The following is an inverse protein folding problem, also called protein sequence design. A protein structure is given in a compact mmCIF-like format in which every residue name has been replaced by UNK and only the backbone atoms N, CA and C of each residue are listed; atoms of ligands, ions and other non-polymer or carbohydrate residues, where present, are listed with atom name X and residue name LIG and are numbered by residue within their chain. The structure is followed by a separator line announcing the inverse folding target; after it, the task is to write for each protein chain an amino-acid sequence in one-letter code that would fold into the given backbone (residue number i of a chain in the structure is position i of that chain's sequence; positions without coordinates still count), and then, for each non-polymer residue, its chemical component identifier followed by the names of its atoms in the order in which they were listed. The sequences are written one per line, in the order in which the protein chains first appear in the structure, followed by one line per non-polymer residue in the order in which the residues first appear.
data_IF_273018463342
#
_entry.id   IF_273018463342
#
_cell.length_a   1.000
_cell.length_b   1.000
_cell.length_c   1.000
_cell.angle_alpha   90.00
_cell.angle_beta   90.00
_cell.angle_gamma   90.00
#
_symmetry.space_group_name_H-M   'P 1'
#
loop_
_entity.id
_entity.type
_entity.pdbx_description
1 polymer ?
#
# COMPACT_ATOMS: atom_id res chain seq x y z
N UNK A 1 12.13 2.14 0.34
CA UNK A 1 11.53 0.95 1.03
C UNK A 1 10.93 0.16 0.02
N UNK A 2 10.88 -1.57 0.16
CA UNK A 2 10.52 -2.45 -1.01
C UNK A 2 9.62 -3.42 -0.18
N UNK A 3 8.44 -3.49 -0.83
CA UNK A 3 8.16 -4.45 -0.01
C UNK A 3 6.32 -4.84 -0.84
N UNK A 4 5.38 -5.69 -0.21
CA UNK A 4 4.44 -6.15 -1.08
C UNK A 4 2.92 -5.95 -0.28
N UNK A 5 2.01 -5.30 -1.07
CA UNK A 5 0.78 -5.05 -0.30
C UNK A 5 -0.24 -6.46 -0.57
N UNK A 6 -0.82 -7.08 0.20
CA UNK A 6 -2.02 -8.50 -0.31
C UNK A 6 -3.17 -8.00 -0.24
N UNK A 7 -3.73 -7.99 -1.14
CA UNK A 7 -5.17 -7.18 -1.70
C UNK A 7 -6.19 -8.60 -1.80
N UNK A 8 -7.20 -8.31 -1.36
CA UNK A 8 -8.02 -9.51 -1.55
C UNK A 8 -8.56 -9.69 -2.40
N UNK A 9 -9.43 -11.01 -3.09
CA UNK A 9 -9.50 -11.51 -4.73
C UNK A 9 -11.05 -10.75 -4.74
N UNK A 10 -11.76 -10.78 -6.24
CA UNK A 10 -12.38 -9.68 -6.81
C UNK A 10 -12.43 -8.76 -6.90
N UNK A 11 -11.01 -8.05 -7.17
CA UNK A 11 -10.35 -6.75 -8.05
C UNK A 11 -10.29 -6.91 -9.07
N UNK A 12 -10.67 -6.25 -10.49
CA UNK A 12 -9.90 -6.02 -11.90
C UNK A 12 -8.54 -5.47 -11.55
N UNK A 13 -7.49 -7.18 -11.90
CA UNK A 13 -6.37 -7.35 -11.84
C UNK A 13 -5.84 -6.68 -13.30
N UNK A 14 -6.44 -6.27 -14.43
CA UNK A 14 -5.89 -5.08 -15.35
C UNK A 14 -5.55 -3.93 -15.34
N UNK A 15 -6.77 -3.53 -13.93
CA UNK A 15 -6.85 -1.87 -13.19
C UNK A 15 -5.69 -1.87 -11.92
N UNK A 16 -5.23 -0.59 -12.27
CA UNK A 16 -4.28 -0.09 -11.11
C UNK A 16 -4.21 0.05 -10.05
N UNK A 17 -3.54 -0.06 -8.92
CA UNK A 17 -3.53 0.16 -7.84
C UNK A 17 -3.05 1.54 -7.61
N UNK A 18 -4.04 2.23 -6.54
CA UNK A 18 -2.66 3.64 -6.15
C UNK A 18 -3.41 3.09 -4.20
N UNK A 19 -2.71 4.61 -4.20
CA UNK A 19 -2.30 4.81 -2.55
C UNK A 19 -2.45 6.07 -1.83
N UNK A 20 -2.61 6.27 -0.93
CA UNK A 20 -2.87 8.00 -0.71
C UNK A 20 -2.19 7.84 1.11
N UNK A 21 -1.82 8.32 1.73
CA UNK A 21 -1.92 8.61 3.10
C UNK A 21 -2.12 9.80 3.63
N UNK A 22 -3.47 9.78 4.33
CA UNK A 22 -4.54 10.78 4.44
C UNK A 22 -5.28 11.34 4.02
N UNK A 23 -5.22 12.37 3.68
CA UNK A 23 -5.66 13.50 2.43
C UNK A 23 -4.82 13.91 1.71
N UNK A 24 -3.54 13.50 1.87
CA UNK A 24 -1.97 13.81 0.77
C UNK A 24 -2.58 13.91 -0.67
N UNK A 25 -1.51 13.32 -1.20
CA UNK A 25 -1.17 13.16 -3.00
C UNK A 25 -1.33 11.79 -3.00
N UNK A 26 -2.39 11.85 -3.93
CA UNK A 26 -2.21 10.20 -4.81
C UNK A 26 -0.77 9.68 -4.99
N UNK A 27 -0.31 8.95 -4.45
CA UNK A 27 1.10 7.99 -4.90
C UNK A 27 0.66 7.39 -6.39
N UNK A 28 1.66 6.88 -6.94
CA UNK A 28 1.86 6.57 -8.27
C UNK A 28 1.24 5.13 -7.98
N UNK A 29 0.51 4.89 -9.04
CA UNK A 29 0.33 4.05 -9.64
C UNK A 29 0.70 2.66 -9.44
N UNK A 30 0.40 1.52 -8.92
CA UNK A 30 1.07 0.35 -9.21
C UNK A 30 0.24 -0.94 -9.89
N UNK A 31 0.80 -1.88 -10.37
CA UNK A 31 -0.29 -2.80 -10.68
C UNK A 31 -0.04 -4.00 -10.33
N UNK A 32 -0.69 -5.55 -10.30
CA UNK A 32 -0.89 -6.18 -9.86
C UNK A 32 0.44 -7.03 -10.37
N UNK A 33 0.90 -8.07 -9.43
CA UNK A 33 2.12 -8.77 -9.69
C UNK A 33 1.32 -10.53 -10.09
N UNK A 34 0.72 -11.06 -9.26
CA UNK A 34 0.38 -12.16 -9.42
C UNK A 34 -1.01 -12.26 -8.35
N UNK A 35 -1.74 -13.28 -8.29
CA UNK A 35 -2.16 -14.16 -6.70
C UNK A 35 -2.36 -15.27 -6.28
N UNK A 36 -1.98 -15.20 -4.94
CA UNK A 36 -1.80 -16.72 -4.46
C UNK A 36 -3.09 -16.73 -3.27
N UNK A 37 -3.20 -18.19 -2.89
CA UNK A 37 -4.39 -18.20 -1.96
C UNK A 37 -4.33 -17.48 -0.45
N UNK A 38 -3.51 -16.60 -0.16
CA UNK A 38 -3.68 -15.30 0.84
C UNK A 38 -4.20 -14.15 -0.11
N UNK A 39 -3.86 -13.88 -1.28
CA UNK A 39 -4.71 -12.73 -1.91
C UNK A 39 -4.19 -12.32 -2.76
N UNK A 40 -4.04 -11.31 -3.73
CA UNK A 40 -3.61 -10.78 -5.05
C UNK A 40 -2.49 -10.01 -4.64
N UNK A 41 -1.14 -9.78 -5.02
CA UNK A 41 -0.19 -8.82 -4.70
C UNK A 41 0.16 -8.19 -5.66
N UNK A 42 0.40 -7.33 -5.14
CA UNK A 42 0.86 -5.98 -5.31
C UNK A 42 2.41 -5.00 -4.90
N UNK A 43 3.37 -4.76 -5.45
CA UNK A 43 4.72 -4.68 -5.33
C UNK A 43 4.77 -3.17 -5.28
N UNK A 44 4.95 -2.86 -4.20
CA UNK A 44 5.08 -1.34 -3.66
C UNK A 44 6.78 -0.84 -3.72
N UNK A 45 7.22 0.09 -3.96
CA UNK A 45 8.68 0.52 -4.16
C UNK A 45 7.85 2.52 -3.41
N UNK A 46 8.43 2.60 -2.07
CA UNK A 46 8.33 3.84 -1.65
C UNK A 46 9.33 4.40 -1.74
N UNK A 47 9.34 5.91 -2.02
CA UNK A 47 10.68 6.71 -2.17
C UNK A 47 10.80 7.52 -0.82
N UNK A 48 12.13 8.27 -0.31
CA UNK A 48 11.91 8.47 1.46
C UNK A 48 10.83 9.60 1.52
N UNK A 49 10.52 10.23 0.74
CA UNK A 49 9.07 11.00 0.75
C UNK A 49 8.07 10.61 1.29
N UNK A 50 7.67 9.09 0.32
CA UNK A 50 6.47 8.72 0.88
C UNK A 50 6.81 7.66 2.34
N UNK A 51 7.92 7.40 2.64
CA UNK A 51 7.88 7.02 4.14
C UNK A 51 8.26 7.80 4.88
N UNK A 52 8.55 9.23 4.62
CA UNK A 52 8.48 10.23 5.81
C UNK A 52 6.96 10.12 5.99
N UNK A 53 5.87 10.67 4.74
CA UNK A 53 4.50 10.72 5.04
C UNK A 53 3.89 9.32 5.94
N UNK A 54 4.17 7.99 5.66
CA UNK A 54 3.44 7.09 6.54
C UNK A 54 4.32 6.91 8.30
N UNK A 55 5.54 7.68 8.17
CA UNK A 55 5.98 7.57 9.45
C UNK A 55 5.22 9.18 10.22
N UNK A 56 4.69 9.94 9.74
CA UNK A 56 3.99 11.32 10.23
C UNK A 56 2.05 10.76 9.93
N UNK A 57 1.80 9.77 9.35
CA UNK A 57 0.74 9.92 8.76
C UNK A 57 -0.04 8.83 9.89
N UNK A 58 -1.28 9.09 9.45
CA UNK A 58 -2.48 8.06 10.40
C UNK A 58 -2.72 7.01 9.56
N UNK A 59 -3.61 6.97 8.29
CA UNK A 59 -3.91 5.99 7.37
C UNK A 59 -3.22 6.11 6.07
N UNK A 60 -2.69 4.66 5.50
CA UNK A 60 -2.89 4.45 4.26
C UNK A 60 -4.15 4.17 3.61
N UNK A 61 -4.41 4.88 3.01
CA UNK A 61 -5.58 4.11 1.79
C UNK A 61 -5.44 3.47 0.87
N UNK A 62 -5.85 2.71 0.21
CA UNK A 62 -4.89 1.91 -0.78
C UNK A 62 -6.75 1.65 -1.90
N UNK A 63 -6.46 2.47 -2.87
CA UNK A 63 -7.85 2.65 -3.79
C UNK A 63 -7.35 1.37 -5.27
N UNK A 64 -8.67 0.57 -5.56
CA UNK A 64 -8.61 -0.57 -6.59
C UNK A 64 -9.90 -0.46 -6.94
N UNK A 65 -10.11 -0.91 -7.84
CA UNK A 65 -11.21 -1.57 -8.62
C UNK A 65 -11.89 -2.49 -8.57
N UNK A 66 -13.39 -3.12 -7.92
CA UNK A 66 -14.07 -3.98 -8.38
C UNK A 66 -13.72 -4.62 -9.46
N UNK A 67 -13.89 -6.01 -9.67
CA UNK A 67 -14.18 -6.34 -10.90
C UNK A 67 -16.08 -6.27 -11.28
N UNK A 68 -16.15 -5.47 -12.45
CA UNK A 68 -17.16 -5.65 -12.99
C UNK A 68 -18.04 -4.34 -11.81
N UNK A 69 -17.59 -3.68 -10.94
CA UNK A 69 -17.91 -2.75 -9.87
C UNK A 69 -17.43 -1.34 -10.28
N UNK A 70 -17.62 -0.18 -9.12
CA UNK A 70 -16.67 0.91 -8.90
C UNK A 70 -14.95 0.45 -8.56
N UNK A 71 -15.02 2.17 -7.97
CA UNK A 71 -13.72 2.06 -7.13
C UNK A 71 -13.57 1.52 -6.36
N UNK A 72 -13.03 0.33 -4.76
CA UNK A 72 -13.00 0.14 -3.22
C UNK A 72 -11.84 0.81 -2.76
N UNK A 73 -11.84 1.33 -1.49
CA UNK A 73 -10.86 1.98 -0.92
C UNK A 73 -10.53 1.06 0.71
N UNK A 74 -9.56 0.15 0.37
CA UNK A 74 -9.01 -0.09 1.74
C UNK A 74 -7.95 0.75 2.56
N UNK A 75 -8.27 0.67 4.12
CA UNK A 75 -7.51 1.47 4.62
C UNK A 75 -6.88 0.66 5.34
N UNK A 76 -5.71 1.17 5.96
CA UNK A 76 -4.82 0.36 6.87
C UNK A 76 -4.07 1.29 7.48
N UNK A 77 -4.05 1.47 8.96
CA UNK A 77 -3.41 2.11 10.38
C UNK A 77 -1.89 2.12 10.31
N UNK A 78 -1.76 3.59 10.26
CA UNK A 78 0.01 3.36 10.16
C UNK A 78 0.11 3.36 11.67
N UNK A 79 -0.74 3.45 13.07
CA UNK A 79 -0.02 3.07 13.93
C UNK A 79 0.95 2.17 14.35
N UNK A 80 1.74 3.10 14.78
CA UNK A 80 3.28 2.02 15.05
C UNK A 80 4.23 1.90 13.90
N UNK A 81 4.06 2.39 12.70
CA UNK A 81 4.58 2.32 11.31
C UNK A 81 6.31 2.54 11.83
N UNK A 82 6.18 4.30 12.11
CA UNK A 82 7.74 5.02 12.85
C UNK A 82 8.41 4.05 13.80
N UNK A 83 7.70 3.42 14.55
CA UNK A 83 8.75 2.66 15.86
C UNK A 83 9.13 1.41 15.19
N UNK A 84 8.21 0.96 14.22
CA UNK A 84 8.43 -0.73 13.84
C UNK A 84 9.95 -0.12 12.21
N UNK A 85 9.57 0.90 11.88
CA UNK A 85 10.48 1.07 10.44
C UNK A 85 12.16 1.50 11.22
N UNK A 86 12.02 2.31 12.38
CA UNK A 86 13.60 2.77 12.97
C UNK A 86 13.65 1.74 13.49
N UNK A 87 13.40 0.48 14.47
CA UNK A 87 13.97 -0.78 14.63
C UNK A 87 14.25 -1.80 13.59
N UNK A 88 13.89 -1.77 12.33
CA UNK A 88 14.05 -2.38 10.84
C UNK A 88 15.47 -1.95 10.59
N UNK A 89 15.17 -0.59 10.54
CA UNK A 89 16.90 0.35 10.46
C UNK A 89 18.02 0.35 11.47
N UNK A 90 17.91 -0.32 12.54
CA UNK A 90 18.16 -0.62 13.56
C UNK A 90 19.33 -1.55 13.40
N UNK A 91 18.01 -2.76 12.79
CA UNK A 91 19.08 -4.03 12.53
C UNK A 91 19.46 -4.38 11.21
N UNK A 92 19.17 -3.80 10.38
CA UNK A 92 19.95 -3.85 9.02
C UNK A 92 20.94 -3.67 8.96
N UNK A 93 22.11 -3.45 10.42
CA UNK A 93 23.36 -3.15 10.47
C UNK A 93 23.95 -4.35 10.38
#
# INVERSE_FOLDING_TARGET
MQGTLVLPFGLALASSVTYQIDDGDVGTAQQFHTCLPAGCLVDIAFDARTVESLMTGSVMKVQASADGCGPIVFSIALRGFTSAYDRVRALAN
#
